data_IF_761353417231
#
_entry.id   IF_761353417231
#
_cell.length_a   1.000
_cell.length_b   1.000
_cell.length_c   1.000
_cell.angle_alpha   90.00
_cell.angle_beta   90.00
_cell.angle_gamma   90.00
#
_symmetry.space_group_name_H-M   'P 1'
#
loop_
_entity.id
_entity.type
_entity.pdbx_description
1 polymer ?
#
# COMPACT_ATOMS: atom_id res chain seq x y z
N UNK A 1 -33.25 20.87 -9.71
CA UNK A 1 -31.81 21.29 -8.54
C UNK A 1 -31.37 20.06 -8.20
N UNK A 2 -30.48 19.96 -8.58
CA UNK A 2 -29.13 19.02 -7.71
C UNK A 2 -28.19 18.32 -8.92
N UNK A 3 -26.84 19.55 -8.67
CA UNK A 3 -26.04 19.30 -9.77
C UNK A 3 -24.99 18.27 -9.70
N UNK A 4 -24.62 17.68 -10.65
CA UNK A 4 -23.86 16.68 -10.43
C UNK A 4 -22.27 17.25 -9.57
N UNK A 5 -21.95 16.21 -8.86
CA UNK A 5 -20.55 16.39 -8.16
C UNK A 5 -20.10 14.80 -8.15
N UNK A 6 -19.77 14.05 -9.48
CA UNK A 6 -19.37 12.55 -9.72
C UNK A 6 -17.91 12.66 -9.96
N UNK A 7 -17.05 13.25 -9.03
CA UNK A 7 -15.55 12.83 -9.31
C UNK A 7 -15.64 11.51 -8.95
N UNK A 8 -15.58 10.83 -10.16
CA UNK A 8 -15.06 9.50 -9.81
C UNK A 8 -13.42 9.38 -10.02
N UNK A 9 -12.68 9.20 -8.75
CA UNK A 9 -11.40 9.12 -8.50
C UNK A 9 -11.30 7.95 -9.31
N UNK A 10 -10.09 7.97 -10.73
CA UNK A 10 -9.76 7.33 -11.11
C UNK A 10 -8.79 5.88 -10.04
N UNK A 11 -9.19 5.00 -9.68
CA UNK A 11 -8.19 4.26 -8.66
C UNK A 11 -7.57 3.56 -9.83
N UNK A 12 -5.66 4.33 -9.03
CA UNK A 12 -4.82 3.78 -9.74
C UNK A 12 -4.76 2.87 -9.08
N UNK A 13 -4.17 1.90 -9.91
CA UNK A 13 -4.00 0.45 -9.71
C UNK A 13 -2.24 -0.14 -9.89
N UNK A 14 -1.45 -0.45 -9.27
CA UNK A 14 0.15 -1.33 -9.21
C UNK A 14 -0.03 -2.82 -8.91
N UNK A 15 0.98 -3.19 -10.13
CA UNK A 15 1.40 -4.83 -9.79
C UNK A 15 2.18 -5.23 -9.26
N UNK A 16 2.04 -6.14 -7.79
CA UNK A 16 2.71 -6.43 -7.24
C UNK A 16 4.43 -7.40 -7.55
N UNK A 17 5.61 -6.94 -7.92
CA UNK A 17 6.93 -7.64 -7.91
C UNK A 17 6.80 -9.13 -7.32
N UNK A 18 6.38 -9.22 -6.10
CA UNK A 18 6.59 -9.90 -5.13
C UNK A 18 5.38 -11.70 -6.19
N UNK A 19 3.78 -11.08 -6.38
CA UNK A 19 3.00 -12.13 -6.72
C UNK A 19 2.16 -11.77 -7.79
N UNK A 20 2.78 -10.49 -8.59
CA UNK A 20 2.36 -10.53 -9.85
C UNK A 20 0.58 -9.79 -9.31
N UNK A 21 -0.38 -9.82 -7.98
CA UNK A 21 -1.21 -9.56 -7.98
C UNK A 21 -1.36 -7.64 -8.22
N UNK A 22 -2.45 -7.79 -8.59
CA UNK A 22 -2.96 -6.14 -9.16
C UNK A 22 -3.65 -5.86 -7.71
N UNK A 23 -3.31 -4.31 -7.30
CA UNK A 23 -3.86 -3.76 -6.61
C UNK A 23 -3.72 -2.44 -6.64
N UNK A 24 -5.39 -1.58 -5.64
CA UNK A 24 -5.02 -0.51 -5.64
C UNK A 24 -3.94 0.00 -5.13
N UNK A 25 -3.62 1.30 -5.29
CA UNK A 25 -2.26 2.19 -5.05
C UNK A 25 -2.73 2.82 -3.77
N UNK A 26 -3.79 3.14 -2.68
CA UNK A 26 -4.44 3.54 -1.63
C UNK A 26 -4.76 2.03 -1.01
N UNK A 27 -3.43 1.57 -0.02
CA UNK A 27 -3.82 -0.18 0.42
C UNK A 27 -2.88 -0.84 -0.13
N UNK A 28 -1.70 -0.82 -1.18
CA UNK A 28 -0.54 -1.09 -1.55
C UNK A 28 0.06 -1.71 -0.78
N UNK A 29 0.35 -0.98 0.53
CA UNK A 29 1.36 -0.89 1.54
C UNK A 29 1.01 -2.12 2.40
N UNK A 30 0.10 -2.09 2.65
CA UNK A 30 -0.78 -3.11 3.73
C UNK A 30 -0.69 -4.24 2.88
N UNK A 31 -0.65 -4.58 1.65
CA UNK A 31 -0.73 -5.78 0.61
C UNK A 31 0.85 -6.21 1.27
N UNK A 32 1.70 -5.13 0.85
CA UNK A 32 3.28 -6.14 0.96
C UNK A 32 3.36 -6.35 2.47
N UNK A 33 2.88 -5.63 3.59
CA UNK A 33 2.81 -5.47 4.86
C UNK A 33 2.52 -6.61 5.50
N UNK A 34 1.60 -7.68 5.35
CA UNK A 34 0.55 -8.55 5.66
C UNK A 34 0.98 -9.63 4.75
N UNK A 35 1.20 -9.73 3.17
CA UNK A 35 1.57 -10.94 2.56
C UNK A 35 2.51 -11.45 2.60
N UNK A 36 3.69 -10.13 2.67
CA UNK A 36 4.80 -10.48 2.42
C UNK A 36 5.93 -10.43 3.75
N UNK A 37 5.35 -9.33 4.31
CA UNK A 37 6.36 -9.12 5.44
C UNK A 37 5.84 -10.07 7.21
N UNK A 38 4.76 -10.36 6.97
CA UNK A 38 3.64 -10.93 7.99
C UNK A 38 4.25 -9.64 9.28
N UNK A 39 3.98 -8.47 8.66
CA UNK A 39 4.59 -7.02 9.53
C UNK A 39 3.21 -6.37 9.75
N UNK A 40 3.05 -5.50 10.99
CA UNK A 40 2.15 -4.85 11.85
C UNK A 40 2.70 -3.66 12.60
N UNK A 41 2.60 -2.21 12.35
CA UNK A 41 2.83 -1.45 12.41
C UNK A 41 2.38 -0.78 13.75
N UNK A 42 1.07 -0.74 14.16
CA UNK A 42 0.40 -0.60 15.34
C UNK A 42 0.41 -2.16 16.23
N UNK A 43 0.60 -2.04 17.28
CA UNK A 43 0.87 -3.22 18.08
C UNK A 43 0.29 -2.74 19.50
N UNK A 44 -0.36 -3.36 19.87
CA UNK A 44 -0.68 -3.06 21.64
C UNK A 44 0.02 -3.50 22.35
N UNK A 45 0.16 -2.74 23.01
CA UNK A 45 0.89 -3.01 24.52
C UNK A 45 0.44 -3.66 25.65
N UNK A 46 -1.13 -4.03 26.13
CA UNK A 46 -1.44 -4.60 26.72
C UNK A 46 -2.79 -5.56 26.27
N UNK A 47 -2.22 -5.98 25.13
CA UNK A 47 -3.17 -7.48 24.13
C UNK A 47 -2.73 -7.71 23.21
N UNK A 48 -2.87 -8.68 22.53
CA UNK A 48 -2.52 -9.34 21.42
C UNK A 48 -3.22 -8.36 20.08
N UNK A 49 -3.16 -7.30 20.57
CA UNK A 49 -4.30 -6.57 18.67
C UNK A 49 -2.84 -5.82 17.99
N UNK A 50 -3.32 -6.39 16.89
CA UNK A 50 -2.36 -5.87 16.01
C UNK A 50 -2.77 -5.39 14.93
N UNK A 51 -2.13 -3.99 14.29
CA UNK A 51 -2.90 -4.13 13.21
C UNK A 51 -1.72 -3.01 12.26
N UNK A 52 -2.01 -2.97 10.80
CA UNK A 52 -1.40 -2.23 9.27
C UNK A 52 -1.99 -0.93 9.42
N UNK A 53 -3.36 -0.50 9.60
CA UNK A 53 -3.99 0.47 9.46
C UNK A 53 -4.00 1.39 11.09
N UNK A 54 -3.99 2.89 10.62
CA UNK A 54 -4.49 3.39 11.29
C UNK A 54 -5.43 4.04 12.15
N UNK A 55 -6.81 4.14 11.66
CA UNK A 55 -7.99 3.98 11.84
C UNK A 55 -8.24 2.62 12.71
N UNK A 56 -8.32 1.51 12.48
CA UNK A 56 -8.04 0.42 13.45
C UNK A 56 -7.22 0.61 14.62
N UNK A 57 -6.19 1.24 14.58
CA UNK A 57 -5.50 1.32 15.83
C UNK A 57 -5.62 2.34 16.55
N UNK A 58 -6.56 3.22 16.12
CA UNK A 58 -7.20 4.54 16.98
C UNK A 58 -8.60 4.17 17.50
N UNK A 59 -9.29 3.04 16.97
CA UNK A 59 -10.46 2.87 17.25
C UNK A 59 -10.00 2.13 18.18
N UNK A 60 -9.09 1.01 18.42
CA UNK A 60 -8.39 -0.07 19.26
C UNK A 60 -7.95 0.82 20.84
N UNK A 61 -7.42 2.00 20.62
CA UNK A 61 -7.14 2.96 21.58
C UNK A 61 -8.26 3.49 22.11
N UNK A 62 -8.93 3.91 21.88
CA UNK A 62 -10.38 4.69 21.80
C UNK A 62 -11.19 3.52 22.65
N UNK A 63 -11.78 2.65 21.86
CA UNK A 63 -12.69 2.07 23.02
C UNK A 63 -12.04 0.75 24.16
N UNK A 64 -10.88 0.69 24.01
CA UNK A 64 -10.33 -0.46 25.33
C UNK A 64 -9.19 0.65 25.77
N UNK A 65 -9.26 2.13 25.71
CA UNK A 65 -8.52 2.53 26.57
C UNK A 65 -6.63 1.88 26.52
N UNK A 66 -6.49 1.18 25.62
CA UNK A 66 -5.26 0.88 25.71
C UNK A 66 -3.96 1.51 24.40
N UNK A 67 -2.80 1.32 24.99
CA UNK A 67 -1.78 2.19 24.52
C UNK A 67 -1.40 1.91 23.14
N UNK A 68 -1.72 1.87 21.99
CA UNK A 68 -1.21 0.94 20.80
C UNK A 68 0.08 1.73 20.44
N UNK A 69 1.64 1.13 20.18
CA UNK A 69 2.77 1.43 20.00
C UNK A 69 2.48 1.44 18.77
N UNK A 70 2.94 2.59 17.67
CA UNK A 70 3.48 2.75 16.29
C UNK A 70 5.29 2.35 16.03
N UNK A 71 5.27 1.37 15.21
CA UNK A 71 6.53 0.48 15.15
C UNK A 71 7.61 1.05 13.45
N UNK A 72 7.71 2.58 13.86
CA UNK A 72 8.12 3.06 12.69
C UNK A 72 9.44 3.11 11.97
N UNK A 73 10.71 2.86 13.11
CA UNK A 73 12.20 1.94 12.98
C UNK A 73 12.17 1.00 12.72
N UNK A 74 11.12 0.25 12.22
CA UNK A 74 11.58 -1.48 12.07
C UNK A 74 11.67 -1.68 10.56
N UNK A 75 12.69 -2.45 10.36
CA UNK A 75 13.59 -2.52 8.97
C UNK A 75 12.72 -3.12 8.44
N UNK A 76 11.14 -3.83 8.89
CA UNK A 76 9.98 -4.50 7.70
C UNK A 76 9.57 -3.77 7.42
N UNK A 77 9.41 -2.07 8.12
CA UNK A 77 8.42 -0.75 7.39
C UNK A 77 9.40 -0.60 6.19
N UNK A 78 10.92 -0.25 6.54
CA UNK A 78 11.66 -0.09 5.20
C UNK A 78 11.81 -0.92 4.50
N UNK A 79 11.77 -1.89 4.49
CA UNK A 79 12.02 -3.06 3.59
C UNK A 79 10.13 -2.88 2.57
N UNK A 80 9.01 -3.09 3.23
CA UNK A 80 7.96 -2.95 2.84
C UNK A 80 7.95 -1.53 2.22
N UNK A 81 8.38 -0.21 2.41
CA UNK A 81 8.28 0.80 1.60
C UNK A 81 9.19 0.33 0.67
N UNK A 82 10.22 0.09 0.37
CA UNK A 82 11.41 0.08 -0.57
C UNK A 82 10.81 -1.11 -2.15
N UNK A 83 9.86 -1.78 -1.25
CA UNK A 83 9.58 -3.20 -2.62
C UNK A 83 8.40 -2.13 -3.41
N UNK A 84 7.42 -1.07 -2.30
CA UNK A 84 6.32 -0.45 -2.65
C UNK A 84 7.05 0.43 -3.92
N UNK A 85 7.89 0.93 -3.93
CA UNK A 85 8.66 1.94 -4.27
C UNK A 85 9.54 1.66 -5.52
N UNK A 86 9.76 0.29 -5.42
CA UNK A 86 10.29 -0.66 -6.95
C UNK A 86 9.21 -1.30 -7.76
N UNK A 87 7.93 -1.99 -7.30
CA UNK A 87 6.66 -1.86 -8.11
C UNK A 87 5.79 -0.78 -8.48
N UNK A 88 6.30 0.43 -7.88
CA UNK A 88 5.84 1.75 -8.91
C UNK A 88 7.02 2.00 -10.01
N UNK A 89 7.97 2.11 -9.86
CA UNK A 89 9.04 2.22 -10.70
C UNK A 89 8.90 1.63 -11.96
N UNK A 90 8.74 -0.11 -11.38
CA UNK A 90 8.70 -0.89 -12.52
C UNK A 90 7.26 -0.72 -13.59
N UNK A 91 6.46 -0.13 -13.17
CA UNK A 91 5.02 0.07 -13.69
C UNK A 91 5.40 1.78 -14.83
N UNK A 92 6.16 2.45 -14.03
CA UNK A 92 6.59 3.40 -15.25
C UNK A 92 7.40 2.75 -16.22
N UNK A 93 8.35 2.41 -15.63
CA UNK A 93 9.02 1.96 -16.92
C UNK A 93 8.94 1.17 -17.73
N UNK A 94 7.45 0.31 -17.86
CA UNK A 94 6.93 -0.50 -18.46
C UNK A 94 6.15 0.72 -19.68
N UNK A 95 6.00 1.95 -18.85
CA UNK A 95 5.01 2.58 -19.94
C UNK A 95 5.90 4.07 -21.22
N UNK A 96 7.41 3.90 -20.61
CA UNK A 96 7.99 4.45 -21.32
C UNK A 96 8.85 3.54 -22.42
N UNK A 97 8.95 1.95 -21.89
CA UNK A 97 9.43 0.60 -23.39
C UNK A 97 8.14 0.70 -24.22
N UNK A 98 7.60 1.19 -24.10
CA UNK A 98 6.11 1.18 -25.20
C UNK A 98 5.67 1.77 -26.34
N UNK A 99 6.62 3.04 -26.03
CA UNK A 99 6.78 4.00 -27.63
C UNK A 99 8.18 3.91 -28.32
N UNK A 100 8.43 2.42 -28.05
CA UNK A 100 9.66 2.67 -29.07
C UNK A 100 9.73 1.26 -30.03
N UNK A 101 8.68 0.20 -30.39
CA UNK A 101 8.25 -0.46 -31.39
C UNK A 101 7.23 -0.27 -32.36
N UNK A 102 7.24 0.55 -32.64
CA UNK A 102 6.19 0.88 -34.20
C UNK A 102 6.93 1.95 -35.17
N UNK A 103 7.91 2.24 -35.31
CA UNK A 103 8.22 2.70 -37.08
C UNK A 103 9.38 2.54 -37.38
N UNK A 104 9.94 0.85 -37.39
CA UNK A 104 10.90 0.75 -38.32
C UNK A 104 10.78 -0.59 -39.13
N UNK A 105 9.80 -0.82 -39.99
CA UNK A 105 9.32 -1.61 -41.08
C UNK A 105 8.98 -1.38 -42.08
N UNK A 106 9.25 -0.96 -43.37
CA UNK A 106 8.70 -0.36 -44.51
C UNK A 106 8.77 1.04 -45.08
#
# INVERSE_FOLDING_TARGET
>A
MATKNGQLERVRYIHCLLCNVSKPFNGFLSHIRQKHLNYYRYKCTKCTFKSDNEEDSSLHSFEKNHHVKFDDVNYQEHLAVKIFQDCCRKQFAIRDGTEKEECDNS
#
